data_IF_189935470324
#
_entry.id   IF_189935470324
#
_cell.length_a   1.000
_cell.length_b   1.000
_cell.length_c   1.000
_cell.angle_alpha   90.00
_cell.angle_beta   90.00
_cell.angle_gamma   90.00
#
_symmetry.space_group_name_H-M   'P 1'
#
loop_
_entity.id
_entity.type
_entity.pdbx_description
1 polymer ?
#
# COMPACT_ATOMS: atom_id res chain seq x y z
N UNK A 1 -20.58 1.29 -29.90
CA UNK A 1 -19.40 1.67 -29.32
C UNK A 1 -18.50 0.34 -29.37
N UNK A 2 -17.16 0.94 -29.51
CA UNK A 2 -16.00 -0.25 -29.32
C UNK A 2 -15.23 -0.54 -28.33
N UNK A 3 -15.56 0.11 -27.13
CA UNK A 3 -14.69 0.17 -26.07
C UNK A 3 -15.36 0.90 -24.53
N UNK A 4 -15.29 -0.37 -23.68
CA UNK A 4 -15.65 0.23 -22.08
C UNK A 4 -14.65 0.67 -21.39
N UNK A 5 -14.56 1.64 -21.04
CA UNK A 5 -13.79 2.34 -19.48
C UNK A 5 -13.98 2.15 -18.06
N UNK A 6 -13.89 0.49 -17.96
CA UNK A 6 -14.75 0.16 -16.38
C UNK A 6 -14.61 0.67 -15.37
N UNK A 7 -13.25 1.18 -15.25
CA UNK A 7 -12.87 1.66 -13.82
C UNK A 7 -12.93 0.66 -12.83
N UNK A 8 -13.39 0.92 -11.88
CA UNK A 8 -13.17 -0.77 -11.02
C UNK A 8 -14.14 -0.82 -10.50
N UNK A 9 -15.34 -1.36 -11.86
CA UNK A 9 -16.74 -1.68 -12.07
C UNK A 9 -16.24 -3.40 -12.33
N UNK A 10 -15.56 -3.58 -13.69
CA UNK A 10 -15.08 -4.77 -14.34
C UNK A 10 -14.00 -4.75 -14.38
N UNK A 11 -13.33 -5.59 -13.83
CA UNK A 11 -11.50 -6.03 -14.12
C UNK A 11 -11.60 -7.19 -15.51
N UNK A 12 -10.46 -7.70 -15.51
CA UNK A 12 -10.08 -8.89 -16.49
C UNK A 12 -10.16 -9.79 -15.85
N UNK A 13 -11.10 -10.90 -15.34
CA UNK A 13 -11.12 -12.26 -14.58
C UNK A 13 -11.86 -11.67 -13.66
N UNK A 14 -12.35 -10.52 -13.13
CA UNK A 14 -12.76 -10.00 -11.62
C UNK A 14 -13.04 -8.61 -11.57
N UNK A 15 -14.12 -8.32 -10.76
CA UNK A 15 -14.99 -7.04 -10.19
C UNK A 15 -14.46 -6.16 -9.37
N UNK A 16 -15.13 -5.20 -9.27
CA UNK A 16 -14.49 -4.35 -8.11
C UNK A 16 -15.00 -4.56 -6.98
N UNK A 17 -14.09 -4.57 -5.65
CA UNK A 17 -14.68 -4.88 -4.11
C UNK A 17 -15.57 -4.02 -3.74
N UNK A 18 -16.42 -4.26 -3.22
CA UNK A 18 -17.59 -3.61 -2.68
C UNK A 18 -17.21 -2.99 -1.39
N UNK A 19 -16.24 -3.61 -0.41
CA UNK A 19 -15.98 -3.10 0.91
C UNK A 19 -14.98 -1.69 0.41
N UNK A 20 -14.86 -1.33 -0.38
CA UNK A 20 -13.53 -0.36 -0.38
C UNK A 20 -14.89 0.95 -0.17
N UNK A 21 -15.67 0.84 -0.81
CA UNK A 21 -16.68 2.32 -0.54
C UNK A 21 -17.68 2.16 0.59
N UNK A 22 -17.49 1.65 1.64
CA UNK A 22 -18.63 1.76 3.18
C UNK A 22 -18.46 2.59 3.22
N UNK A 23 -17.14 3.01 3.88
CA UNK A 23 -17.34 4.61 4.71
C UNK A 23 -17.98 5.86 3.87
N UNK A 24 -17.27 5.50 2.46
CA UNK A 24 -17.53 6.94 1.32
C UNK A 24 -19.12 7.05 0.95
N UNK A 25 -19.72 5.89 1.35
CA UNK A 25 -21.24 5.67 1.29
C UNK A 25 -21.90 5.63 2.23
N UNK A 26 -22.00 5.19 3.46
CA UNK A 26 -22.62 5.12 4.21
C UNK A 26 -23.60 3.92 4.64
N UNK A 27 -22.90 2.66 3.31
CA UNK A 27 -23.66 1.31 2.82
C UNK A 27 -22.98 0.42 3.65
N UNK A 28 -23.65 -0.80 3.39
CA UNK A 28 -22.98 -2.08 3.55
C UNK A 28 -22.32 -2.55 2.66
N UNK A 29 -21.57 -3.72 2.66
CA UNK A 29 -20.58 -4.72 1.48
C UNK A 29 -21.74 -5.16 0.99
N UNK A 30 -22.47 -5.55 1.61
CA UNK A 30 -23.69 -6.52 0.65
C UNK A 30 -24.57 -5.33 -0.54
N UNK A 31 -25.07 -4.48 0.64
CA UNK A 31 -25.85 -3.22 -0.38
C UNK A 31 -24.29 -2.64 -1.58
N UNK A 32 -23.56 -2.50 -1.18
CA UNK A 32 -22.58 -2.17 -2.63
C UNK A 32 -22.34 -3.25 -3.53
N UNK A 33 -22.14 -4.48 -3.06
CA UNK A 33 -22.41 -6.13 -3.78
C UNK A 33 -23.68 -5.93 -4.74
N UNK A 34 -24.75 -5.78 -4.13
CA UNK A 34 -26.06 -5.62 -4.55
C UNK A 34 -25.65 -4.92 -5.77
N UNK A 35 -25.28 -3.16 -5.19
CA UNK A 35 -25.21 -2.21 -6.32
C UNK A 35 -24.67 -2.51 -7.37
N UNK A 36 -23.45 -3.39 -6.97
CA UNK A 36 -22.41 -3.67 -8.44
C UNK A 36 -23.26 -4.61 -9.06
N UNK A 37 -23.97 -5.84 -9.03
CA UNK A 37 -24.90 -6.50 -9.56
C UNK A 37 -25.92 -6.04 -10.76
N UNK A 38 -26.20 -5.16 -9.86
CA UNK A 38 -27.52 -4.61 -11.08
C UNK A 38 -26.59 -3.62 -11.93
N UNK A 39 -25.10 -2.61 -11.48
CA UNK A 39 -24.89 -2.44 -12.39
C UNK A 39 -23.99 -2.99 -13.70
N UNK A 40 -24.10 -4.81 -13.54
CA UNK A 40 -23.10 -5.53 -14.20
C UNK A 40 -24.17 -5.69 -15.12
N UNK A 41 -25.54 -5.93 -14.86
CA UNK A 41 -26.60 -6.97 -15.30
C UNK A 41 -27.09 -5.63 -16.48
N UNK A 42 -27.10 -4.82 -16.01
CA UNK A 42 -28.78 -4.02 -16.14
C UNK A 42 -27.49 -2.77 -17.08
N UNK A 43 -26.21 -2.97 -17.50
CA UNK A 43 -25.31 -1.73 -17.94
C UNK A 43 -24.21 -2.35 -18.75
N UNK A 44 -23.45 -3.31 -18.42
CA UNK A 44 -22.36 -3.88 -18.60
C UNK A 44 -22.23 -5.28 -19.77
N UNK A 45 -23.34 -6.05 -19.03
CA UNK A 45 -23.14 -7.80 -20.04
C UNK A 45 -24.61 -7.43 -20.69
N UNK A 46 -25.39 -5.94 -20.91
CA UNK A 46 -25.98 -5.94 -21.84
C UNK A 46 -25.31 -5.44 -23.44
N UNK A 47 -24.49 -4.92 -23.44
CA UNK A 47 -23.21 -4.33 -24.26
C UNK A 47 -23.04 -5.52 -25.33
N UNK A 48 -22.10 -5.23 -26.59
CA UNK A 48 -21.94 -6.05 -27.46
C UNK A 48 -20.87 -6.78 -27.31
N UNK A 49 -20.36 -8.10 -27.30
CA UNK A 49 -19.36 -9.14 -26.64
C UNK A 49 -18.55 -8.95 -27.27
N UNK A 50 -18.03 -8.05 -28.48
CA UNK A 50 -16.83 -7.32 -29.42
C UNK A 50 -16.21 -6.16 -28.35
N UNK A 51 -17.17 -5.38 -27.57
CA UNK A 51 -16.69 -4.24 -26.92
C UNK A 51 -15.24 -4.68 -26.17
N UNK A 52 -14.39 -3.94 -26.04
CA UNK A 52 -13.02 -4.01 -26.04
C UNK A 52 -13.02 -3.29 -24.11
N UNK A 53 -13.11 -3.88 -23.59
CA UNK A 53 -12.72 -3.23 -21.87
C UNK A 53 -11.38 -3.24 -21.51
N UNK A 54 -11.10 -1.81 -21.20
CA UNK A 54 -10.10 -1.34 -20.27
C UNK A 54 -10.49 -0.90 -19.14
N UNK A 55 -9.76 -1.65 -18.48
CA UNK A 55 -10.16 -1.38 -16.86
C UNK A 55 -9.50 -0.40 -15.92
N UNK A 56 -9.74 0.11 -14.66
CA UNK A 56 -8.86 0.82 -14.23
C UNK A 56 -7.66 0.55 -13.67
N UNK A 57 -7.45 -0.59 -13.32
CA UNK A 57 -6.18 -1.49 -12.91
C UNK A 57 -5.59 -3.07 -13.55
N UNK A 58 -4.97 -3.80 -13.16
CA UNK A 58 -4.44 -5.01 -13.47
C UNK A 58 -4.15 -5.47 -12.01
N UNK A 59 -3.64 -6.90 -12.43
CA UNK A 59 -3.40 -8.00 -11.57
C UNK A 59 -1.88 -7.27 -10.62
N UNK A 60 -2.42 -7.15 -9.26
CA UNK A 60 -1.82 -6.87 -8.04
C UNK A 60 -2.61 -5.70 -7.33
N UNK A 61 -3.53 -4.98 -8.27
CA UNK A 61 -4.02 -3.98 -7.43
C UNK A 61 -4.75 -4.61 -6.52
N UNK A 62 -5.06 -3.87 -5.19
CA UNK A 62 -6.31 -4.30 -4.08
C UNK A 62 -7.28 -4.23 -4.44
N UNK A 63 -7.51 -3.54 -5.62
CA UNK A 63 -8.92 -3.17 -5.67
C UNK A 63 -9.78 -4.52 -6.60
N UNK A 64 -9.17 -5.55 -6.87
CA UNK A 64 -9.70 -7.05 -6.83
C UNK A 64 -9.35 -7.78 -5.99
N UNK A 65 -9.68 -9.51 -6.37
CA UNK A 65 -9.21 -10.32 -5.41
C UNK A 65 -8.45 -11.24 -6.51
N UNK A 66 -8.87 -11.31 -7.70
CA UNK A 66 -8.65 -12.16 -8.92
C UNK A 66 -8.13 -12.05 -10.17
N UNK A 67 -7.79 -10.60 -10.27
CA UNK A 67 -7.69 -9.44 -11.82
C UNK A 67 -6.34 -10.90 -12.31
N UNK A 68 -6.94 -11.16 -13.61
CA UNK A 68 -5.85 -11.46 -14.78
C UNK A 68 -4.78 -10.78 -14.90
N UNK A 69 -3.70 -11.31 -15.34
CA UNK A 69 -2.07 -10.55 -15.70
C UNK A 69 -2.28 -10.00 -17.22
N UNK A 70 -3.61 -10.19 -18.29
CA UNK A 70 -3.89 -9.31 -18.97
C UNK A 70 -4.65 -7.54 -18.47
N UNK A 71 -3.65 -6.74 -20.03
CA UNK A 71 -4.53 -5.27 -19.63
C UNK A 71 -5.59 -4.97 -20.41
N UNK A 72 -6.12 -5.46 -21.18
CA UNK A 72 -7.34 -5.53 -22.11
C UNK A 72 -7.66 -6.92 -22.67
N UNK A 73 -8.84 -6.93 -23.19
CA UNK A 73 -9.77 -7.99 -23.24
C UNK A 73 -10.96 -7.38 -23.64
N UNK A 74 -11.70 -8.71 -24.61
CA UNK A 74 -13.24 -8.65 -25.03
C UNK A 74 -14.16 -8.63 -23.58
N UNK A 75 -15.57 -7.95 -23.98
CA UNK A 75 -16.77 -8.04 -23.22
C UNK A 75 -16.69 -9.54 -23.38
N UNK A 76 -17.03 -10.25 -24.49
CA UNK A 76 -17.28 -11.75 -24.78
C UNK A 76 -16.39 -12.55 -24.10
N UNK A 77 -14.82 -12.35 -23.95
CA UNK A 77 -14.22 -13.10 -23.24
C UNK A 77 -14.82 -12.96 -21.81
N UNK A 78 -15.19 -11.93 -21.14
CA UNK A 78 -15.36 -12.06 -19.89
C UNK A 78 -16.61 -12.60 -19.46
N UNK A 79 -17.68 -12.24 -20.46
CA UNK A 79 -18.79 -12.91 -20.06
C UNK A 79 -18.80 -14.51 -20.15
N UNK A 80 -17.85 -15.12 -20.78
CA UNK A 80 -17.36 -16.65 -20.47
C UNK A 80 -16.65 -16.99 -19.36
N UNK A 81 -15.78 -16.12 -18.94
CA UNK A 81 -14.61 -16.84 -18.26
C UNK A 81 -14.47 -15.80 -16.83
N UNK A 82 -15.09 -14.39 -16.46
CA UNK A 82 -15.36 -13.95 -15.48
C UNK A 82 -16.25 -14.66 -14.47
N UNK A 83 -15.87 -15.24 -13.12
CA UNK A 83 -16.78 -15.64 -12.23
C UNK A 83 -17.99 -15.25 -11.61
N UNK A 84 -17.23 -13.54 -11.69
CA UNK A 84 -18.82 -12.82 -11.77
C UNK A 84 -20.10 -12.22 -12.65
N UNK A 85 -19.87 -12.32 -13.72
CA UNK A 85 -20.37 -12.37 -15.29
C UNK A 85 -21.02 -13.62 -15.39
N UNK A 86 -21.50 -14.77 -14.73
CA UNK A 86 -21.72 -16.14 -15.09
C UNK A 86 -23.41 -15.67 -14.95
N UNK A 87 -24.29 -16.04 -16.02
CA UNK A 87 -25.30 -15.56 -16.38
C UNK A 87 -26.20 -15.68 -15.54
N UNK A 88 -26.52 -17.32 -15.10
CA UNK A 88 -27.19 -17.85 -14.19
C UNK A 88 -27.10 -17.51 -12.65
N UNK A 89 -26.34 -16.77 -12.23
CA UNK A 89 -25.13 -16.24 -11.01
C UNK A 89 -27.08 -15.28 -10.12
N UNK A 90 -27.28 -16.27 -9.18
CA UNK A 90 -28.51 -15.19 -8.33
C UNK A 90 -27.64 -14.24 -7.85
N UNK A 91 -28.58 -13.04 -7.28
CA UNK A 91 -27.73 -11.81 -6.47
C UNK A 91 -27.17 -12.19 -5.52
N UNK A 92 -27.80 -13.03 -4.71
CA UNK A 92 -27.13 -13.91 -3.23
C UNK A 92 -26.10 -14.44 -3.87
N UNK A 93 -26.30 -15.28 -4.48
CA UNK A 93 -24.78 -16.21 -4.71
C UNK A 93 -23.78 -14.86 -5.02
N UNK A 94 -24.31 -13.74 -5.98
CA UNK A 94 -22.84 -12.81 -6.34
C UNK A 94 -22.25 -12.05 -5.19
N UNK A 95 -23.44 -11.69 -4.30
CA UNK A 95 -22.90 -11.23 -2.91
C UNK A 95 -22.13 -12.25 -1.93
N UNK A 96 -22.09 -13.30 -2.36
CA UNK A 96 -21.46 -14.03 -0.90
C UNK A 96 -19.94 -14.17 -1.62
N UNK A 97 -20.28 -14.69 -3.31
CA UNK A 97 -18.62 -14.79 -3.84
C UNK A 97 -18.31 -13.67 -3.96
N UNK A 98 -18.49 -12.62 -4.47
CA UNK A 98 -17.81 -10.92 -4.24
C UNK A 98 -17.28 -10.88 -2.50
N UNK A 99 -18.15 -11.11 -1.95
CA UNK A 99 -17.63 -10.86 -0.62
C UNK A 99 -16.62 -11.57 0.08
N UNK A 100 -16.52 -12.50 -0.31
CA UNK A 100 -15.70 -14.03 0.64
C UNK A 100 -14.47 -14.22 0.45
N UNK A 101 -13.44 -13.84 1.56
CA UNK A 101 -12.14 -13.97 1.00
C UNK A 101 -11.36 -12.95 0.62
N UNK A 102 -11.82 -11.56 1.14
CA UNK A 102 -11.51 -10.54 1.45
C UNK A 102 -10.35 -10.16 2.12
N UNK A 103 -9.68 -9.56 1.80
CA UNK A 103 -8.49 -9.03 2.53
C UNK A 103 -8.72 -7.51 3.20
N UNK A 104 -8.47 -7.71 4.84
CA UNK A 104 -8.60 -6.03 4.66
C UNK A 104 -7.88 -4.82 3.83
N UNK A 105 -8.84 -3.68 3.77
CA UNK A 105 -8.19 -3.09 2.45
C UNK A 105 -6.81 -2.05 3.38
N UNK A 106 -6.21 -1.79 2.25
CA UNK A 106 -5.17 -0.83 3.20
C UNK A 106 -5.68 0.58 4.07
N UNK A 107 -5.19 0.29 4.88
CA UNK A 107 -5.62 1.71 6.04
C UNK A 107 -5.75 2.81 5.37
N UNK A 108 -4.87 3.51 4.88
CA UNK A 108 -5.21 4.68 3.65
C UNK A 108 -6.15 4.55 2.65
N UNK A 109 -6.44 3.73 2.38
CA UNK A 109 -7.59 3.99 1.66
C UNK A 109 -8.90 5.02 1.91
N UNK A 110 -9.42 4.80 3.13
CA UNK A 110 -10.79 5.83 3.23
C UNK A 110 -10.07 7.32 3.38
N UNK A 111 -8.88 7.51 3.68
CA UNK A 111 -8.14 8.89 3.69
C UNK A 111 -8.19 8.99 2.46
N UNK A 112 -7.59 8.72 1.43
CA UNK A 112 -7.21 9.34 -0.04
C UNK A 112 -8.57 9.04 -0.52
N UNK A 113 -10.00 8.74 -0.52
CA UNK A 113 -11.16 9.08 -0.74
C UNK A 113 -11.65 9.96 -0.42
N UNK A 114 -11.62 10.65 1.04
CA UNK A 114 -11.67 11.60 1.49
C UNK A 114 -10.42 13.01 1.28
N UNK A 115 -9.24 12.74 0.72
CA UNK A 115 -8.36 13.65 -0.10
C UNK A 115 -9.23 13.85 -1.10
N UNK A 116 -9.20 13.33 -1.98
CA UNK A 116 -9.65 13.40 -3.39
C UNK A 116 -10.80 13.90 -4.27
N UNK A 117 -11.78 14.34 -2.61
CA UNK A 117 -13.01 15.17 -2.53
C UNK A 117 -12.43 16.72 -2.26
N UNK A 118 -11.46 17.09 -1.90
CA UNK A 118 -11.05 18.03 -1.33
C UNK A 118 -9.33 18.83 -2.12
N UNK A 119 -9.85 20.27 -1.99
CA UNK A 119 -8.80 20.84 -2.26
C UNK A 119 -7.53 20.44 -1.58
N UNK A 120 -6.25 20.12 -2.18
CA UNK A 120 -5.05 19.45 -1.30
C UNK A 120 -4.08 20.34 -1.77
N UNK A 121 -3.09 20.59 -1.05
CA UNK A 121 -1.72 20.95 -1.51
C UNK A 121 -1.11 20.06 -2.69
N UNK A 122 0.11 21.38 -3.92
CA UNK A 122 0.89 21.00 -5.03
C UNK A 122 1.56 20.20 -4.44
N UNK A 123 2.07 19.44 -5.31
CA UNK A 123 3.65 18.49 -4.77
C UNK A 123 5.02 18.91 -4.68
N UNK A 124 4.82 20.98 -5.16
CA UNK A 124 5.67 21.91 -5.06
C UNK A 124 6.01 22.06 -3.78
N UNK A 125 4.90 22.59 -3.07
CA UNK A 125 4.61 22.79 -1.89
C UNK A 125 4.75 22.18 -0.86
N UNK A 126 4.20 20.87 -0.95
CA UNK A 126 4.91 19.19 -0.05
C UNK A 126 6.43 19.81 -0.02
N UNK A 127 6.82 19.22 -1.72
CA UNK A 127 8.52 19.17 -1.84
C UNK A 127 9.18 20.18 -0.79
N UNK A 128 8.99 21.57 -0.73
CA UNK A 128 9.26 22.89 -0.11
C UNK A 128 9.14 23.04 1.02
N UNK A 129 8.08 21.95 2.04
CA UNK A 129 8.15 21.73 3.22
C UNK A 129 9.02 20.85 3.81
N UNK A 130 8.64 19.54 3.07
CA UNK A 130 9.17 17.73 3.78
C UNK A 130 10.75 18.10 3.10
N UNK A 131 11.11 18.70 2.26
CA UNK A 131 13.12 19.11 1.66
C UNK A 131 13.49 19.41 2.35
N UNK A 132 13.63 19.63 3.92
CA UNK A 132 14.81 20.33 4.37
C UNK A 132 15.85 18.96 5.38
N UNK A 133 16.86 19.40 4.81
CA UNK A 133 17.90 18.40 5.49
C UNK A 133 18.09 18.64 6.85
N UNK A 134 18.48 17.87 7.93
CA UNK A 134 18.63 18.21 8.75
C UNK A 134 20.19 17.42 8.85
N UNK A 135 21.08 18.18 9.79
CA UNK A 135 22.47 17.14 10.56
C UNK A 135 21.86 16.09 11.27
N UNK A 136 22.82 15.50 11.87
CA UNK A 136 22.14 14.33 12.69
C UNK A 136 22.19 14.77 14.52
N UNK A 137 22.37 15.74 14.05
CA UNK A 137 22.25 16.67 15.47
C UNK A 137 20.80 17.40 15.79
N UNK A 138 20.47 18.12 14.77
CA UNK A 138 19.40 18.85 14.58
C UNK A 138 17.83 17.51 14.17
N UNK A 139 18.10 16.34 13.44
CA UNK A 139 17.09 15.32 12.84
C UNK A 139 17.25 14.61 14.70
N UNK A 140 18.13 14.51 15.59
CA UNK A 140 17.37 13.82 16.65
C UNK A 140 16.76 14.80 17.75
N UNK A 141 17.29 15.62 17.51
CA UNK A 141 16.52 16.71 18.16
C UNK A 141 15.15 16.91 17.75
N UNK A 142 14.95 16.96 16.34
CA UNK A 142 13.64 17.18 15.63
C UNK A 142 12.58 16.17 15.96
N UNK A 143 13.67 14.86 15.97
CA UNK A 143 12.67 13.53 16.42
C UNK A 143 12.36 13.45 17.51
N UNK A 144 12.81 13.88 18.47
CA UNK A 144 12.43 13.78 19.94
C UNK A 144 11.43 14.59 20.55
N UNK A 145 11.66 15.85 19.97
CA UNK A 145 10.34 17.36 19.90
C UNK A 145 9.46 17.17 19.71
N UNK A 146 9.44 16.72 18.29
CA UNK A 146 7.94 16.72 17.60
C UNK A 146 7.59 14.83 17.62
N UNK A 147 8.07 14.08 18.50
CA UNK A 147 7.21 12.20 18.66
C UNK A 147 7.71 11.99 16.86
N UNK A 148 8.28 12.22 16.52
CA UNK A 148 8.81 11.82 14.74
C UNK A 148 9.01 10.92 14.86
N UNK A 149 8.34 9.61 14.04
CA UNK A 149 8.64 8.23 13.80
C UNK A 149 9.67 8.41 12.25
N UNK A 150 10.88 7.77 12.69
CA UNK A 150 11.79 7.80 12.02
C UNK A 150 11.60 6.35 11.21
N UNK A 151 11.54 7.04 9.37
CA UNK A 151 11.20 6.04 8.70
C UNK A 151 12.77 5.79 7.61
N UNK A 152 13.38 4.49 7.78
CA UNK A 152 14.52 4.01 7.24
C UNK A 152 13.99 3.74 5.74
N UNK A 153 14.39 4.21 4.82
CA UNK A 153 13.78 3.86 2.96
C UNK A 153 14.84 3.31 2.08
N UNK A 154 15.98 2.92 2.99
CA UNK A 154 16.89 1.94 2.09
C UNK A 154 16.57 0.19 2.30
N UNK A 155 17.35 -0.15 1.62
CA UNK A 155 17.43 -2.03 1.44
C UNK A 155 17.08 -2.40 2.90
N UNK A 156 16.13 -3.12 3.17
CA UNK A 156 16.83 -3.89 4.14
C UNK A 156 17.60 -4.82 4.44
N UNK A 157 18.80 -5.11 4.14
CA UNK A 157 19.64 -5.19 4.17
C UNK A 157 20.88 -4.41 4.76
N UNK A 158 20.77 -3.04 4.26
CA UNK A 158 21.14 -1.90 4.65
C UNK A 158 20.60 -1.75 5.94
N UNK A 159 19.60 -1.31 6.26
CA UNK A 159 19.14 -1.73 7.56
C UNK A 159 19.32 -2.63 8.48
N UNK A 160 19.51 -3.96 8.43
CA UNK A 160 19.73 -4.84 9.14
C UNK A 160 21.02 -4.46 9.67
N UNK A 161 22.59 -4.25 8.40
CA UNK A 161 23.75 -3.99 9.06
C UNK A 161 23.82 -2.55 10.14
N UNK A 162 22.64 -2.02 10.05
CA UNK A 162 22.97 -0.18 10.75
C UNK A 162 21.78 0.26 10.33
N UNK A 163 21.37 0.60 12.04
CA UNK A 163 20.29 1.87 11.62
C UNK A 163 19.88 2.73 12.94
N UNK A 164 19.20 3.50 12.88
CA UNK A 164 18.99 4.65 13.99
C UNK A 164 17.77 3.83 14.87
N UNK A 165 17.98 3.52 16.20
CA UNK A 165 17.17 2.69 16.82
C UNK A 165 15.79 3.61 17.13
N UNK A 166 14.95 2.67 17.43
CA UNK A 166 13.41 2.68 16.93
C UNK A 166 13.02 3.19 15.68
N UNK A 167 13.75 3.67 14.63
CA UNK A 167 13.16 3.09 13.28
C UNK A 167 12.41 2.18 13.03
N UNK A 168 11.49 2.41 11.84
CA UNK A 168 11.35 1.23 11.47
C UNK A 168 11.55 0.99 9.76
N UNK A 169 12.28 -0.46 8.96
CA UNK A 169 12.35 0.18 7.48
C UNK A 169 11.01 -0.40 6.89
N UNK A 170 10.73 0.63 5.58
CA UNK A 170 10.06 0.43 4.87
C UNK A 170 10.72 0.31 3.41
N UNK A 171 11.72 -0.81 2.88
CA UNK A 171 12.74 -0.04 1.35
C UNK A 171 11.47 0.36 0.11
N UNK A 172 12.20 1.76 -0.25
CA UNK A 172 11.79 2.46 -1.35
C UNK A 172 11.19 1.68 -2.67
N UNK A 173 11.73 0.19 -2.63
CA UNK A 173 11.73 -0.40 -3.89
C UNK A 173 10.73 -1.56 -3.10
N UNK A 174 9.76 -1.64 -4.60
CA UNK A 174 8.67 -2.23 -4.35
C UNK A 174 8.04 -1.59 -4.11
N UNK A 175 6.86 -2.91 -2.99
CA UNK A 175 5.30 -2.52 -2.31
C UNK A 175 5.59 -1.46 -0.93
N UNK A 176 6.19 0.11 -1.51
CA UNK A 176 6.20 0.52 -0.25
C UNK A 176 5.00 1.72 0.04
N UNK A 177 4.22 2.01 -0.90
CA UNK A 177 3.10 2.41 -0.77
C UNK A 177 1.81 1.49 0.10
N UNK A 178 1.53 0.08 -0.43
CA UNK A 178 1.00 -0.80 0.55
C UNK A 178 1.70 -0.57 2.42
N UNK A 179 2.62 -0.84 2.71
CA UNK A 179 3.56 -1.29 3.13
C UNK A 179 3.33 0.07 4.34
N UNK A 180 3.87 1.48 3.63
CA UNK A 180 3.51 2.65 4.57
C UNK A 180 2.11 2.70 4.88
N UNK A 181 0.97 2.36 3.97
CA UNK A 181 -0.25 2.67 4.75
C UNK A 181 -0.77 1.79 5.85
N UNK A 182 -0.21 0.21 5.70
CA UNK A 182 -0.14 -0.80 6.73
C UNK A 182 0.35 -0.49 8.28
N UNK A 183 1.83 0.04 7.99
CA UNK A 183 2.55 0.36 9.46
C UNK A 183 2.31 1.38 9.54
N UNK A 184 1.83 2.10 9.86
CA UNK A 184 1.99 4.05 10.03
C UNK A 184 0.24 3.99 10.13
N UNK A 185 -0.64 3.73 11.03
CA UNK A 185 -2.02 3.76 10.70
C UNK A 185 -2.61 5.28 10.92
N UNK A 186 -1.40 6.25 11.13
CA UNK A 186 -2.28 7.65 11.11
C UNK A 186 -1.02 8.60 10.35
N UNK A 187 -1.89 8.61 9.41
CA UNK A 187 -1.87 9.50 8.03
C UNK A 187 -0.67 11.20 8.66
N UNK A 188 -1.22 11.37 9.94
CA UNK A 188 -0.89 12.58 10.40
C UNK A 188 0.57 12.66 11.38
N UNK A 189 0.57 11.17 10.89
CA UNK A 189 1.72 11.18 12.46
C UNK A 189 3.10 12.10 11.25
N UNK A 190 4.05 12.40 12.33
CA UNK A 190 5.39 13.27 11.82
C UNK A 190 6.52 12.22 11.52
N UNK A 191 6.66 12.28 10.54
CA UNK A 191 8.11 11.66 9.66
C UNK A 191 9.06 12.37 9.51
N UNK A 192 10.46 11.46 9.56
CA UNK A 192 11.31 11.83 9.56
C UNK A 192 12.05 10.96 8.27
N UNK A 193 12.89 11.03 7.97
CA UNK A 193 13.36 10.26 6.69
C UNK A 193 14.89 10.00 6.71
N UNK A 194 15.26 8.64 6.68
CA UNK A 194 16.44 8.18 6.07
C UNK A 194 16.56 7.60 4.98
N UNK A 195 17.27 7.71 3.50
CA UNK A 195 17.53 7.67 2.54
C UNK A 195 18.56 7.04 2.08
N UNK A 196 18.63 6.42 0.93
CA UNK A 196 19.50 6.25 0.04
C UNK A 196 19.94 7.98 -0.48
N UNK A 197 20.75 8.82 -0.69
CA UNK A 197 21.55 9.50 -1.30
C UNK A 197 20.93 9.71 -2.45
N UNK A 198 20.56 11.26 -2.71
CA UNK A 198 19.64 11.53 -3.99
C UNK A 198 18.24 10.95 -4.23
N UNK A 199 17.96 10.24 -3.05
CA UNK A 199 16.33 9.58 -3.16
C UNK A 199 15.23 10.60 -2.28
N UNK A 200 15.51 11.32 -1.41
CA UNK A 200 14.44 11.77 -0.89
C UNK A 200 13.14 12.30 -1.45
N UNK A 201 13.87 13.41 -2.25
CA UNK A 201 12.62 13.53 -3.02
C UNK A 201 11.30 12.38 -3.82
N UNK A 202 11.86 11.69 -3.97
CA UNK A 202 11.13 10.20 -4.68
C UNK A 202 10.35 9.73 -3.29
N UNK A 203 10.91 9.55 -2.18
CA UNK A 203 10.69 9.52 -1.14
C UNK A 203 9.24 9.82 -0.99
N UNK A 204 9.52 11.45 -0.46
CA UNK A 204 8.70 12.17 -0.15
C UNK A 204 7.26 12.55 -1.19
N UNK A 205 7.86 12.29 -2.53
CA UNK A 205 6.24 12.46 -3.32
C UNK A 205 5.80 10.96 -3.29
N UNK A 206 6.84 10.21 -2.98
CA UNK A 206 5.64 8.69 -2.52
C UNK A 206 5.20 8.47 -1.54
N UNK A 207 5.18 9.22 -0.59
CA UNK A 207 4.53 9.43 0.65
C UNK A 207 3.36 10.10 0.35
N UNK A 208 3.17 11.36 -0.06
CA UNK A 208 2.48 12.41 -0.33
C UNK A 208 1.58 11.43 -1.35
N UNK A 209 1.35 10.58 -1.99
CA UNK A 209 0.46 9.84 -2.97
C UNK A 209 0.11 9.02 -2.58
N UNK A 210 -0.17 8.67 -1.14
CA UNK A 210 -0.92 8.03 -0.34
C UNK A 210 -1.05 8.85 1.22
N UNK A 211 -1.10 10.27 1.16
CA UNK A 211 -1.44 11.08 1.71
C UNK A 211 -0.91 11.24 3.07
N UNK A 212 0.50 11.05 3.37
CA UNK A 212 1.34 11.25 4.35
C UNK A 212 2.41 12.76 3.64
N UNK A 213 1.64 13.54 4.26
CA UNK A 213 1.89 14.85 3.97
C UNK A 213 3.36 15.47 4.86
N UNK A 214 3.17 15.09 6.16
CA UNK A 214 4.13 15.10 7.20
C UNK A 214 5.77 15.24 7.55
N UNK A 215 5.98 14.73 6.23
CA UNK A 215 7.44 14.70 6.58
C UNK A 215 7.82 16.10 6.88
N UNK A 216 8.47 16.25 8.07
CA UNK A 216 8.87 17.05 8.63
C UNK A 216 10.95 17.39 7.69
N UNK A 217 11.15 16.31 7.11
CA UNK A 217 12.37 16.74 6.31
C UNK A 217 13.13 14.97 6.58
N UNK A 218 14.51 15.25 5.82
CA UNK A 218 15.34 13.97 5.98
C UNK A 218 17.15 13.86 6.45
N UNK A 219 17.44 13.02 6.72
CA UNK A 219 18.65 12.89 7.21
C UNK A 219 19.37 13.47 6.56
N UNK A 220 20.37 14.45 6.48
CA UNK A 220 21.44 15.23 5.35
C UNK A 220 22.52 14.37 5.47
N UNK A 221 23.31 13.93 4.49
CA UNK A 221 24.26 12.62 4.19
C UNK A 221 24.02 10.99 4.91
N UNK A 222 22.32 11.17 4.75
CA UNK A 222 22.15 9.63 5.32
C UNK A 222 22.66 9.41 6.63
N UNK A 223 21.97 7.54 6.43
CA UNK A 223 22.94 6.59 7.85
C UNK A 223 24.11 7.12 7.66
N UNK A 224 24.80 7.55 7.07
CA UNK A 224 26.58 7.29 6.96
C UNK A 224 26.93 8.53 7.85
N UNK A 225 26.46 9.66 7.37
CA UNK A 225 26.44 10.77 8.24
C UNK A 225 25.81 10.96 10.16
N UNK A 226 25.10 9.81 10.18
CA UNK A 226 25.19 9.79 11.60
C UNK A 226 25.61 8.68 12.45
N UNK A 227 26.31 8.20 11.64
CA UNK A 227 26.95 6.86 12.35
C UNK A 227 28.73 7.39 12.33
N UNK A 228 28.96 8.64 11.39
CA UNK A 228 30.02 9.59 11.54
C UNK A 228 30.35 10.12 12.49
N UNK A 229 28.49 10.68 13.09
CA UNK A 229 28.70 11.38 14.28
C UNK A 229 28.50 10.68 15.43
N UNK A 230 28.97 9.77 15.07
CA UNK A 230 29.28 8.83 16.64
C UNK A 230 27.57 9.10 17.82
N UNK A 231 26.60 8.80 16.86
CA UNK A 231 25.18 8.50 17.34
C UNK A 231 24.88 7.52 17.49
N UNK A 232 23.61 6.65 18.63
CA UNK A 232 23.18 5.40 18.42
C UNK A 232 23.14 4.68 17.59
N UNK A 233 23.75 3.43 16.88
CA UNK A 233 23.03 3.00 16.25
C UNK A 233 22.90 1.48 16.70
N UNK A 234 21.61 0.59 16.03
CA UNK A 234 21.08 -0.63 16.32
C UNK A 234 21.81 -1.58 14.74
N UNK A 235 21.43 -2.90 15.13
CA UNK A 235 21.41 -3.86 14.19
C UNK A 235 21.03 -5.31 13.94
N UNK A 236 20.35 -5.56 13.11
CA UNK A 236 19.47 -6.81 13.26
C UNK A 236 20.94 -7.76 12.91
N UNK A 237 21.06 -8.70 13.44
CA UNK A 237 21.83 -9.82 12.62
C UNK A 237 20.90 -11.22 12.39
N UNK A 238 21.71 -11.51 10.83
CA UNK A 238 20.79 -12.24 9.73
C UNK A 238 21.85 -13.73 10.06
N UNK A 239 21.41 -14.77 10.40
CA UNK A 239 21.87 -16.11 10.88
C UNK A 239 21.40 -17.29 9.66
N UNK A 240 22.45 -17.95 9.50
CA UNK A 240 21.96 -19.19 8.86
C UNK A 240 21.19 -20.23 9.60
N UNK A 241 20.28 -20.98 9.05
CA UNK A 241 19.21 -22.19 10.04
C UNK A 241 20.05 -23.13 10.55
N UNK A 242 21.29 -23.34 10.68
CA UNK A 242 22.41 -24.22 11.31
C UNK A 242 22.73 -23.26 12.67
N UNK A 243 22.64 -22.22 12.40
CA UNK A 243 23.14 -21.53 13.85
C UNK A 243 22.18 -21.15 14.55
N UNK A 244 20.78 -21.06 13.61
CA UNK A 244 19.94 -20.31 14.53
C UNK A 244 19.29 -21.60 15.56
N UNK A 245 19.33 -22.85 15.08
CA UNK A 245 19.38 -24.38 15.22
C UNK A 245 20.35 -24.22 16.48
N UNK A 246 21.13 -24.39 16.61
CA UNK A 246 21.92 -23.89 17.66
C UNK A 246 22.08 -23.25 18.78
N UNK A 247 21.20 -21.67 18.43
CA UNK A 247 21.41 -20.53 19.50
C UNK A 247 19.73 -21.12 20.07
N UNK A 248 19.17 -22.05 19.52
CA UNK A 248 17.63 -22.17 20.36
C UNK A 248 17.92 -23.35 20.97
N UNK A 249 18.52 -24.61 20.56
CA UNK A 249 19.02 -25.50 21.63
C UNK A 249 19.82 -24.84 22.75
N UNK A 250 20.91 -23.98 23.29
CA UNK A 250 21.38 -23.71 23.98
C UNK A 250 20.68 -21.97 25.16
N UNK A 251 19.64 -21.55 24.14
CA UNK A 251 19.03 -20.59 24.80
C UNK A 251 17.23 -21.37 24.96
N UNK A 252 16.71 -22.32 26.17
CA UNK A 252 15.46 -22.86 26.49
C UNK A 252 14.36 -21.42 26.34
N UNK A 253 14.91 -20.18 26.80
CA UNK A 253 13.94 -19.41 26.90
C UNK A 253 13.71 -18.72 25.57
N UNK A 254 14.31 -18.25 24.39
CA UNK A 254 14.39 -17.90 23.43
C UNK A 254 13.04 -17.95 22.57
N UNK A 255 12.50 -16.56 22.50
CA UNK A 255 11.31 -16.22 22.05
C UNK A 255 11.60 -16.08 20.11
N UNK A 256 11.01 -17.04 19.50
CA UNK A 256 10.96 -17.32 18.40
C UNK A 256 9.59 -16.67 17.56
N UNK A 257 9.82 -15.94 17.22
CA UNK A 257 8.01 -15.44 15.73
C UNK A 257 8.75 -16.07 14.57
N UNK A 258 7.51 -16.67 13.68
CA UNK A 258 7.80 -16.57 12.40
C UNK A 258 6.92 -16.16 11.85
N UNK A 259 7.39 -15.04 10.82
CA UNK A 259 6.68 -14.15 10.19
C UNK A 259 6.06 -14.77 9.02
N UNK A 260 6.10 -15.79 8.36
CA UNK A 260 5.82 -16.55 7.46
C UNK A 260 4.39 -16.32 7.25
N UNK A 261 3.73 -16.37 5.79
CA UNK A 261 2.26 -16.88 5.74
C UNK A 261 2.52 -18.34 5.90
N UNK A 262 1.25 -18.59 6.65
CA UNK A 262 0.47 -19.92 6.84
C UNK A 262 0.31 -20.63 5.49
#
# INVERSE_FOLDING_TARGET
>A
DRALFSGDTLFLGDVGRPDLAQKAASMTQEDLASTLFDSLRTKIMTLSPDVVVYPGHGAGSACGKNMSKETVGTLGEQLETNYALRANMSREEFIAEVTDGLLPPPAYFPENVALNKKAIPGFEEILAEAGKAFDPVAFEAMANEMEALVLDTRKPQSFAAGHIPNSINIGIDGGFAPWVGALIPDIKQNILLVTDLGREEEVIKRMARVGYDRVLGYLEGGFEAWSAAGKETDSVESIPTSEFAQRLAADPAAVVLDVRKV
#
